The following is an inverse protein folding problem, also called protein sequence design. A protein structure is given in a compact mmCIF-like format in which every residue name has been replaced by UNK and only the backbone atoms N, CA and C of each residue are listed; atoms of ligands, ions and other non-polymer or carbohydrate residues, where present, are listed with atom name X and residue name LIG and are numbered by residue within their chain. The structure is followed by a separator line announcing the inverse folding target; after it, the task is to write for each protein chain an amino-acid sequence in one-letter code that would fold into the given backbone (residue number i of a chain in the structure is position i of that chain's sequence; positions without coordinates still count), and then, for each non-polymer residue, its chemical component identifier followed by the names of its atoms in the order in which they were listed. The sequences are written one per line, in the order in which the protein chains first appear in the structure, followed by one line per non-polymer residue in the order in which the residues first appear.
data_IF_801993348397
#
_entry.id   IF_801993348397
#
_cell.length_a   1.000
_cell.length_b   1.000
_cell.length_c   1.000
_cell.angle_alpha   90.00
_cell.angle_beta   90.00
_cell.angle_gamma   90.00
#
_symmetry.space_group_name_H-M   'P 1'
#
loop_
_entity.id
_entity.type
_entity.pdbx_description
1 polymer ?
#
# COMPACT_ATOMS: atom_id res chain seq x y z
N UNK A 1 -17.52 66.25 48.36
CA UNK A 1 -16.79 65.37 47.76
C UNK A 1 -17.86 64.94 46.18
N UNK A 2 -17.52 65.21 45.13
CA UNK A 2 -17.91 65.27 43.97
C UNK A 2 -17.96 64.36 42.86
N UNK A 3 -18.61 63.11 42.50
CA UNK A 3 -18.24 61.80 41.62
C UNK A 3 -17.59 62.36 39.93
N UNK A 4 -17.37 61.81 39.74
CA UNK A 4 -16.19 61.82 38.46
C UNK A 4 -17.36 61.50 37.41
N UNK A 5 -17.13 62.88 36.35
CA UNK A 5 -17.98 62.49 35.36
C UNK A 5 -17.73 61.06 34.47
N UNK A 6 -18.61 60.41 33.91
CA UNK A 6 -18.93 59.38 33.12
C UNK A 6 -18.38 60.30 31.32
N UNK A 7 -17.38 60.30 30.97
CA UNK A 7 -17.28 60.33 29.71
C UNK A 7 -17.75 59.65 28.53
N UNK A 8 -19.21 59.71 27.78
CA UNK A 8 -19.65 59.10 27.13
C UNK A 8 -19.06 58.73 25.81
N UNK A 9 -18.51 57.28 25.83
CA UNK A 9 -17.60 57.02 24.69
C UNK A 9 -18.51 57.12 23.42
N UNK A 10 -18.16 58.31 22.43
CA UNK A 10 -18.62 58.83 21.52
C UNK A 10 -19.60 57.21 20.37
N UNK A 11 -20.75 57.27 20.56
CA UNK A 11 -20.95 56.33 19.41
C UNK A 11 -20.41 55.80 18.19
N UNK A 12 -20.18 56.83 17.59
CA UNK A 12 -19.02 56.42 16.00
C UNK A 12 -17.61 55.76 16.48
N UNK A 13 -17.35 56.42 17.37
CA UNK A 13 -15.57 55.43 17.99
C UNK A 13 -15.73 54.25 18.22
N UNK A 14 -16.75 53.66 18.63
CA UNK A 14 -17.45 52.28 19.58
C UNK A 14 -17.70 51.38 17.99
N UNK A 15 -18.16 51.97 17.10
CA UNK A 15 -18.84 51.30 15.79
C UNK A 15 -17.58 51.23 15.01
N UNK A 16 -16.46 52.11 14.83
CA UNK A 16 -15.46 51.98 14.08
C UNK A 16 -14.38 50.93 14.62
N UNK A 17 -14.53 50.73 16.31
CA UNK A 17 -13.60 49.54 16.59
C UNK A 17 -14.46 48.14 16.51
N UNK A 18 -15.77 48.14 16.32
CA UNK A 18 -16.37 47.16 16.12
C UNK A 18 -16.13 46.60 14.89
N UNK A 19 -16.02 47.63 14.22
CA UNK A 19 -15.45 46.78 12.56
C UNK A 19 -14.24 46.59 12.33
N UNK A 20 -13.00 47.32 13.07
CA UNK A 20 -11.79 46.80 13.48
C UNK A 20 -11.81 45.17 13.39
N UNK A 21 -12.03 44.87 14.83
CA UNK A 21 -12.46 43.83 15.08
C UNK A 21 -12.69 42.92 14.59
N UNK A 22 -13.69 42.83 13.60
CA UNK A 22 -14.37 41.92 12.34
C UNK A 22 -13.89 41.74 11.48
N UNK A 23 -12.96 42.65 10.84
CA UNK A 23 -12.13 42.45 9.73
C UNK A 23 -10.85 41.28 10.02
N UNK A 24 -10.67 41.75 11.65
CA UNK A 24 -9.00 40.89 12.24
C UNK A 24 -9.76 39.21 11.97
N UNK A 25 -10.92 38.96 12.80
CA UNK A 25 -11.11 37.92 12.83
C UNK A 25 -12.04 36.94 11.49
N UNK A 26 -11.97 37.70 10.40
CA UNK A 26 -12.73 37.26 9.32
C UNK A 26 -11.39 36.74 8.58
N UNK A 27 -10.12 37.48 8.97
CA UNK A 27 -8.82 36.88 7.84
C UNK A 27 -8.02 35.95 9.32
N UNK A 28 -8.46 35.83 10.29
CA UNK A 28 -7.89 34.71 10.99
C UNK A 28 -8.80 33.33 10.55
N UNK A 29 -10.05 33.24 10.54
CA UNK A 29 -10.62 31.93 10.29
C UNK A 29 -10.18 31.89 8.32
N UNK A 30 -10.14 32.58 7.64
CA UNK A 30 -9.72 32.59 6.20
C UNK A 30 -8.53 31.51 6.55
N UNK A 31 -7.14 32.28 7.61
CA UNK A 31 -5.94 31.92 7.07
C UNK A 31 -6.09 30.08 7.56
N UNK A 32 -6.68 30.19 8.75
CA UNK A 32 -7.04 28.32 9.43
C UNK A 32 -8.01 27.88 8.23
N UNK A 33 -9.06 28.60 7.63
CA UNK A 33 -9.86 27.43 6.56
C UNK A 33 -8.79 26.60 5.85
N UNK A 34 -7.79 28.07 4.92
CA UNK A 34 -6.69 27.37 4.06
C UNK A 34 -5.97 26.41 4.38
N UNK A 35 -5.32 26.36 5.69
CA UNK A 35 -4.56 25.73 5.78
C UNK A 35 -5.54 24.36 6.48
N UNK A 36 -6.80 24.39 6.71
CA UNK A 36 -6.84 23.32 7.03
C UNK A 36 -7.36 22.50 5.43
N UNK A 37 -7.80 23.24 4.79
CA UNK A 37 -7.40 22.47 2.93
C UNK A 37 -6.52 21.96 2.56
N UNK A 38 -5.53 22.75 2.74
CA UNK A 38 -4.54 22.18 2.76
C UNK A 38 -3.50 20.69 3.14
N UNK A 39 -4.43 20.94 4.41
CA UNK A 39 -3.96 19.22 5.23
C UNK A 39 -5.08 18.06 4.65
N UNK A 40 -6.44 18.37 4.35
CA UNK A 40 -7.20 17.61 3.39
C UNK A 40 -6.61 17.18 2.31
N UNK A 41 -6.04 18.01 1.46
CA UNK A 41 -5.32 17.79 0.19
C UNK A 41 -3.79 16.49 0.31
N UNK A 42 -3.39 16.90 1.54
CA UNK A 42 -2.31 15.57 1.51
C UNK A 42 -2.33 14.67 1.97
N UNK A 43 -3.64 15.00 3.03
CA UNK A 43 -4.03 12.99 3.24
C UNK A 43 -5.01 12.66 2.47
N UNK A 44 -5.46 12.70 1.04
CA UNK A 44 -6.57 12.75 0.22
C UNK A 44 -5.06 12.11 -0.67
N UNK A 45 -4.23 12.58 -1.29
CA UNK A 45 -3.07 12.20 -2.12
C UNK A 45 -2.36 10.51 -1.68
N UNK A 46 -2.29 10.82 0.00
CA UNK A 46 -1.55 9.52 0.43
C UNK A 46 -2.91 8.43 0.18
N UNK A 47 -4.34 8.51 0.41
CA UNK A 47 -5.39 7.68 0.34
C UNK A 47 -5.07 7.40 -1.49
N UNK A 48 -4.65 8.08 -2.58
CA UNK A 48 -5.03 7.45 -3.97
C UNK A 48 -4.13 6.73 -3.87
N UNK A 49 -2.58 6.90 -3.87
CA UNK A 49 -1.66 5.77 -3.69
C UNK A 49 -2.01 4.51 -3.02
N UNK A 50 -2.63 4.56 -1.88
CA UNK A 50 -3.11 3.18 -1.07
C UNK A 50 -4.31 2.66 -2.55
N UNK A 51 -5.45 3.51 -2.50
CA UNK A 51 -5.75 3.07 -3.36
C UNK A 51 -5.75 2.49 -4.85
N UNK A 52 -4.78 3.17 -5.77
CA UNK A 52 -4.04 2.10 -7.08
C UNK A 52 -3.01 0.95 -6.67
N UNK A 53 -2.60 0.57 -5.28
CA UNK A 53 -1.79 0.08 -4.61
C UNK A 53 -2.87 -1.66 -4.48
N UNK A 54 -3.99 -0.92 -4.25
CA UNK A 54 -5.05 -2.21 -3.71
C UNK A 54 -5.94 -2.44 -4.75
N UNK A 55 -5.46 -1.83 -6.01
CA UNK A 55 -6.22 -2.25 -7.53
C UNK A 55 -4.30 -3.47 -8.25
N UNK A 56 -3.48 -3.86 -7.45
CA UNK A 56 -2.62 -4.98 -7.76
C UNK A 56 -2.86 -6.37 -6.93
N UNK A 57 -2.60 -7.38 -7.54
CA UNK A 57 -2.78 -9.03 -7.02
C UNK A 57 -1.82 -9.85 -7.68
N UNK A 58 -1.59 -10.43 -6.84
CA UNK A 58 -0.93 -11.91 -7.36
C UNK A 58 -1.93 -12.93 -7.11
N UNK A 59 -1.38 -14.20 -7.96
CA UNK A 59 -2.04 -15.47 -7.85
C UNK A 59 -1.02 -16.14 -7.80
N UNK A 60 -1.02 -17.79 -7.00
CA UNK A 60 -0.56 -18.93 -7.45
C UNK A 60 -1.44 -19.31 -7.93
N UNK A 61 -1.30 -20.08 -8.96
CA UNK A 61 -2.11 -20.98 -10.27
C UNK A 61 -2.12 -22.50 -9.84
N UNK A 62 -0.56 -22.74 -9.68
CA UNK A 62 0.16 -24.34 -9.58
C UNK A 62 1.06 -24.30 -8.22
N UNK A 63 0.85 -25.04 -7.34
CA UNK A 63 2.16 -25.44 -6.77
C UNK A 63 2.37 -26.73 -6.40
N UNK A 64 3.25 -27.49 -6.49
CA UNK A 64 4.07 -29.08 -6.52
C UNK A 64 4.73 -29.67 -6.25
N UNK A 65 5.37 -30.60 -5.76
CA UNK A 65 6.74 -30.62 -5.31
C UNK A 65 7.58 -31.53 -7.03
N UNK A 66 8.69 -31.43 -7.14
CA UNK A 66 9.35 -31.96 -8.01
C UNK A 66 10.39 -31.81 -7.68
N UNK A 67 10.69 -33.57 -7.46
CA UNK A 67 12.39 -33.41 -7.17
C UNK A 67 13.31 -33.78 -8.46
N UNK A 68 13.42 -33.50 -9.75
CA UNK A 68 13.73 -33.12 -10.79
C UNK A 68 14.67 -31.77 -10.82
N UNK A 69 13.41 -30.50 -10.50
CA UNK A 69 13.80 -29.25 -10.43
C UNK A 69 14.28 -29.17 -8.76
N UNK A 70 14.20 -30.01 -8.13
CA UNK A 70 14.74 -29.88 -6.60
C UNK A 70 14.56 -29.06 -5.29
N UNK A 71 12.73 -29.23 -5.79
CA UNK A 71 11.89 -28.52 -5.11
C UNK A 71 10.55 -28.31 -4.95
N UNK A 72 9.61 -27.32 -4.36
CA UNK A 72 8.48 -27.17 -4.71
C UNK A 72 8.06 -26.16 -6.05
N UNK A 73 7.88 -25.93 -7.31
CA UNK A 73 7.75 -25.46 -8.21
C UNK A 73 6.11 -24.63 -8.12
N UNK A 74 6.40 -23.58 -8.75
CA UNK A 74 5.01 -22.73 -8.03
C UNK A 74 5.16 -22.19 -9.67
N UNK A 75 3.98 -21.71 -10.02
CA UNK A 75 3.47 -20.70 -10.78
C UNK A 75 2.79 -19.44 -10.04
N UNK A 76 3.57 -18.27 -10.29
CA UNK A 76 3.07 -17.00 -9.90
C UNK A 76 2.44 -16.49 -11.37
N UNK A 77 0.79 -15.64 -11.23
CA UNK A 77 0.47 -14.85 -11.96
C UNK A 77 0.14 -13.43 -11.50
N UNK A 78 0.49 -12.91 -12.42
CA UNK A 78 -0.12 -11.21 -12.39
C UNK A 78 -1.42 -11.70 -13.18
N UNK A 79 -2.41 -11.39 -12.00
CA UNK A 79 -3.93 -11.30 -13.02
C UNK A 79 -4.34 -10.49 -14.27
N UNK A 80 -4.80 -10.24 -15.02
CA UNK A 80 -5.16 -9.39 -16.37
C UNK A 80 -5.90 -8.37 -15.90
N UNK A 81 -6.72 -8.02 -14.34
CA UNK A 81 -7.10 -7.08 -13.39
C UNK A 81 -6.48 -6.18 -12.93
N UNK A 82 -5.01 -6.28 -12.95
CA UNK A 82 -4.01 -5.74 -12.73
C UNK A 82 -3.76 -4.42 -13.65
N UNK A 83 -3.87 -3.22 -13.28
CA UNK A 83 -3.49 -1.80 -13.81
C UNK A 83 -1.81 -2.05 -14.33
N UNK A 84 -0.61 -2.23 -13.33
CA UNK A 84 0.53 -2.33 -13.27
C UNK A 84 1.21 -3.40 -13.35
N UNK A 85 2.66 -3.54 -13.93
CA UNK A 85 3.59 -4.69 -13.52
C UNK A 85 3.75 -4.91 -12.08
N UNK A 86 3.93 -5.98 -11.06
CA UNK A 86 3.86 -6.58 -10.00
C UNK A 86 5.51 -6.85 -10.14
N UNK A 87 5.80 -6.26 -8.89
CA UNK A 87 7.39 -6.06 -8.57
C UNK A 87 7.60 -7.52 -7.85
N UNK A 88 8.54 -8.56 -7.85
CA UNK A 88 8.75 -9.37 -7.54
C UNK A 88 9.88 -9.41 -6.95
N UNK A 89 10.74 -8.35 -6.97
CA UNK A 89 11.85 -8.14 -6.25
C UNK A 89 12.11 -7.99 -5.55
N UNK A 90 12.67 -8.53 -4.07
CA UNK A 90 12.65 -8.65 -3.01
C UNK A 90 11.19 -9.26 -1.83
N UNK A 91 10.62 -10.30 -2.95
CA UNK A 91 9.31 -10.80 -2.43
C UNK A 91 10.00 -12.04 -1.64
N UNK A 92 8.93 -12.30 -0.30
CA UNK A 92 9.25 -13.01 0.47
C UNK A 92 8.64 -14.53 0.12
N UNK A 93 9.74 -15.10 0.40
CA UNK A 93 9.13 -16.68 0.08
C UNK A 93 8.41 -17.54 1.26
N UNK A 94 7.65 -18.09 1.45
CA UNK A 94 7.39 -19.16 2.76
C UNK A 94 7.16 -20.48 2.47
N UNK A 95 7.79 -21.26 2.75
CA UNK A 95 6.70 -22.65 2.68
C UNK A 95 6.65 -23.26 4.39
N UNK A 96 5.20 -23.47 4.61
CA UNK A 96 4.84 -23.41 6.14
C UNK A 96 4.98 -22.41 6.78
N UNK A 97 4.74 -21.04 6.55
CA UNK A 97 5.43 -20.03 7.30
C UNK A 97 6.80 -19.82 7.87
N UNK A 98 7.76 -20.67 7.06
CA UNK A 98 9.46 -20.49 7.13
C UNK A 98 10.00 -19.76 5.51
N UNK A 99 10.55 -19.17 6.03
CA UNK A 99 11.39 -18.16 5.06
C UNK A 99 12.05 -18.98 4.18
N UNK A 100 12.08 -18.95 2.99
CA UNK A 100 13.19 -19.38 2.15
C UNK A 100 14.02 -18.52 1.52
N UNK A 101 15.45 -19.06 1.74
CA UNK A 101 16.10 -17.80 1.50
C UNK A 101 16.92 -17.66 -0.02
N UNK A 102 16.84 -19.23 -0.50
CA UNK A 102 17.48 -19.62 -2.02
C UNK A 102 16.02 -20.02 -2.61
N UNK A 103 16.33 -18.93 -4.07
CA UNK A 103 15.08 -19.71 -4.83
C UNK A 103 16.04 -20.31 -5.78
N UNK A 104 15.49 -21.23 -6.71
CA UNK A 104 16.18 -22.18 -8.55
C UNK A 104 15.09 -21.39 -9.05
N UNK A 105 16.06 -21.74 -10.53
CA UNK A 105 15.57 -20.91 -11.69
C UNK A 105 14.68 -22.18 -11.79
N UNK A 106 13.37 -22.76 -11.96
CA UNK A 106 12.54 -23.12 -12.81
C UNK A 106 12.97 -23.57 -14.42
N UNK A 107 13.45 -25.17 -14.76
CA UNK A 107 13.51 -25.17 -16.40
C UNK A 107 13.24 -25.54 -17.20
N UNK A 108 11.53 -25.57 -17.06
CA UNK A 108 10.88 -26.00 -17.95
C UNK A 108 10.00 -24.69 -18.89
N UNK A 109 9.72 -23.81 -18.23
CA UNK A 109 9.04 -22.80 -18.43
C UNK A 109 10.03 -20.92 -18.17
N UNK A 110 8.84 -20.34 -18.81
CA UNK A 110 9.36 -18.75 -17.96
C UNK A 110 9.93 -18.39 -16.82
N UNK A 111 10.63 -18.45 -16.34
CA UNK A 111 11.20 -18.27 -14.86
C UNK A 111 10.83 -16.51 -14.43
N UNK A 112 10.78 -16.59 -13.23
CA UNK A 112 10.25 -15.10 -12.77
C UNK A 112 11.56 -14.50 -12.25
N UNK A 113 12.45 -14.70 -13.42
CA UNK A 113 13.93 -14.06 -12.76
C UNK A 113 13.78 -12.17 -13.86
N UNK A 114 12.64 -12.00 -14.15
CA UNK A 114 11.79 -10.76 -14.60
C UNK A 114 11.61 -9.85 -13.11
N UNK A 115 12.44 -8.82 -12.72
CA UNK A 115 12.26 -8.40 -11.38
C UNK A 115 10.28 -7.92 -11.33
N UNK A 116 9.45 -7.59 -12.93
CA UNK A 116 8.84 -6.93 -12.86
C UNK A 116 7.69 -8.31 -13.56
N UNK A 117 6.57 -8.31 -13.40
CA UNK A 117 5.49 -9.17 -13.64
C UNK A 117 4.50 -8.16 -14.36
N UNK A 118 4.48 -8.51 -15.55
CA UNK A 118 2.88 -7.03 -17.00
C UNK A 118 1.65 -8.01 -16.17
N UNK A 119 0.51 -7.41 -16.03
CA UNK A 119 -0.55 -7.75 -15.96
C UNK A 119 -1.29 -9.32 -17.32
N UNK A 120 -1.57 -10.28 -16.42
CA UNK A 120 -1.83 -11.11 -17.65
C UNK A 120 -0.77 -12.10 -17.63
N UNK A 121 0.52 -11.97 -17.49
CA UNK A 121 1.52 -12.76 -17.28
C UNK A 121 1.80 -13.70 -16.09
N UNK A 122 2.35 -14.88 -16.36
CA UNK A 122 2.74 -15.69 -15.43
C UNK A 122 4.23 -16.11 -15.54
N UNK A 123 4.70 -16.73 -14.61
CA UNK A 123 6.07 -17.22 -14.39
C UNK A 123 6.36 -18.38 -13.29
N UNK A 124 7.93 -19.42 -13.86
CA UNK A 124 7.87 -19.96 -12.53
C UNK A 124 8.86 -19.86 -12.08
N UNK A 125 8.60 -20.77 -10.61
CA UNK A 125 10.19 -20.90 -9.82
C UNK A 125 10.05 -21.85 -9.09
N UNK A 126 11.20 -21.87 -8.43
CA UNK A 126 11.25 -23.42 -7.28
C UNK A 126 11.64 -22.70 -5.88
N UNK A 127 11.28 -22.77 -4.85
CA UNK A 127 10.79 -22.74 -3.26
C UNK A 127 11.15 -23.78 -2.52
N UNK A 128 11.49 -23.52 -1.65
CA UNK A 128 12.35 -24.67 -0.69
C UNK A 128 12.80 -26.08 -1.02
N UNK A 129 12.84 -26.86 -0.69
CA UNK A 129 13.85 -28.62 -0.69
C UNK A 129 13.08 -29.08 -0.35
N UNK A 130 12.07 -29.17 0.52
CA UNK A 130 11.33 -30.34 1.18
C UNK A 130 9.70 -29.39 1.48
N UNK A 131 8.85 -30.42 1.55
CA UNK A 131 7.29 -30.09 1.84
C UNK A 131 6.82 -31.11 2.53
N UNK A 132 5.27 -31.39 3.01
CA UNK A 132 5.06 -32.29 4.09
C UNK A 132 3.49 -32.42 3.08
N UNK A 133 2.65 -33.36 3.68
CA UNK A 133 1.11 -33.30 3.04
C UNK A 133 0.78 -32.65 3.59
N UNK A 134 -0.06 -31.59 2.52
CA UNK A 134 -0.56 -30.48 3.30
C UNK A 134 0.36 -28.98 3.89
N UNK A 135 1.58 -29.13 3.00
CA UNK A 135 2.32 -27.79 3.55
C UNK A 135 1.42 -26.47 2.15
N UNK A 136 2.22 -25.24 2.84
CA UNK A 136 1.31 -24.28 2.41
C UNK A 136 2.70 -23.70 1.68
N UNK A 137 2.62 -22.92 0.15
CA UNK A 137 3.61 -21.61 0.14
C UNK A 137 2.72 -20.49 -0.14
N UNK A 138 3.70 -19.40 0.63
CA UNK A 138 3.16 -17.52 0.27
C UNK A 138 4.25 -17.28 -0.63
N UNK A 139 4.10 -16.85 -0.67
CA UNK A 139 5.05 -15.07 -1.50
C UNK A 139 3.92 -13.69 -0.97
N UNK A 140 4.72 -12.97 0.05
CA UNK A 140 4.71 -11.58 -0.20
C UNK A 140 5.49 -10.50 -0.66
N UNK A 141 5.20 -10.13 -1.94
CA UNK A 141 5.58 -8.93 -2.57
C UNK A 141 5.74 -7.72 -1.52
N UNK A 142 7.25 -6.34 -2.14
CA UNK A 142 7.58 -5.57 -1.20
C UNK A 142 6.19 -4.56 -0.97
N UNK A 143 5.62 -4.77 -2.45
CA UNK A 143 4.07 -4.10 -2.25
C UNK A 143 3.08 -4.59 -1.12
N UNK A 144 3.64 -5.26 -0.46
CA UNK A 144 2.49 -5.97 0.66
C UNK A 144 1.69 -7.10 -0.18
N UNK A 145 1.57 -7.43 -1.16
CA UNK A 145 0.97 -8.21 -1.88
C UNK A 145 0.73 -9.71 -1.10
N UNK A 146 0.14 -10.62 -1.37
CA UNK A 146 0.63 -11.85 -0.88
C UNK A 146 -0.55 -12.97 -1.29
N UNK A 147 -0.11 -14.06 -1.52
CA UNK A 147 -0.50 -14.91 -2.43
C UNK A 147 -0.08 -16.39 -1.53
N UNK A 148 -1.38 -17.48 -1.43
CA UNK A 148 -0.64 -18.82 -0.65
C UNK A 148 -1.31 -19.86 -1.52
N UNK A 149 -0.86 -20.83 -1.67
CA UNK A 149 -1.31 -22.59 -1.80
C UNK A 149 -1.03 -22.98 -1.24
N UNK A 150 -2.22 -24.14 -1.13
CA UNK A 150 -1.03 -25.27 -0.62
C UNK A 150 -0.51 -26.43 -1.83
N UNK A 151 0.24 -26.87 -1.69
CA UNK A 151 1.37 -27.59 -2.32
C UNK A 151 0.96 -29.10 -2.63
N UNK A 152 0.66 -29.16 -3.94
CA UNK A 152 0.56 -31.23 -3.87
C UNK A 152 1.42 -31.37 -4.43
N UNK A 153 1.23 -33.52 -4.38
CA UNK A 153 2.82 -33.97 -4.33
C UNK A 153 3.87 -34.01 -3.40
N UNK A 154 3.74 -33.68 -2.11
CA UNK A 154 4.22 -33.80 -1.13
C UNK A 154 4.22 -35.21 -0.36
N UNK A 155 5.66 -35.72 -0.72
CA UNK A 155 5.74 -36.73 0.35
C UNK A 155 6.00 -36.93 1.68
#
# INVERSE_FOLDING_TARGET
MVYKGHKGISPVIATILMVMITVALVGILFTWFTGMTEKQQEETNKQYEGVVQRSQSILITVAYYDASEGGVVVEVRAPASNTRSVNLTGSTYLVDNVIQNSLLTYSGGTSCTADLLDPGEACYMVVGTTCHSGSTVSIITPDAIRASRTIDNCS
#
